data_IF_504995202608
#
_entry.id   IF_504995202608
#
_cell.length_a   1.000
_cell.length_b   1.000
_cell.length_c   1.000
_cell.angle_alpha   90.00
_cell.angle_beta   90.00
_cell.angle_gamma   90.00
#
_symmetry.space_group_name_H-M   'P 1'
#
loop_
_entity.id
_entity.type
_entity.pdbx_description
1 polymer ?
#
# COMPACT_ATOMS: atom_id res chain seq x y z
N UNK A 1 11.59 -7.28 58.59
CA UNK A 1 11.40 -8.72 57.83
C UNK A 1 12.36 -7.97 55.86
N UNK A 2 13.71 -8.53 56.05
CA UNK A 2 14.64 -7.53 55.05
C UNK A 2 14.57 -9.06 53.75
N UNK A 3 14.20 -8.69 52.74
CA UNK A 3 14.37 -9.72 51.69
C UNK A 3 13.09 -9.96 50.42
N UNK A 4 13.20 -8.80 49.39
CA UNK A 4 12.71 -9.32 48.52
C UNK A 4 13.04 -8.54 46.89
N UNK A 5 14.28 -8.10 46.98
CA UNK A 5 15.01 -7.52 45.83
C UNK A 5 15.64 -8.05 45.66
N UNK A 6 16.03 -9.13 44.28
CA UNK A 6 17.67 -9.49 43.82
C UNK A 6 16.84 -10.81 42.70
N UNK A 7 16.82 -10.02 41.51
CA UNK A 7 17.22 -10.51 40.04
C UNK A 7 16.55 -9.61 38.96
N UNK A 8 17.85 -8.67 38.82
CA UNK A 8 17.93 -7.98 37.93
C UNK A 8 19.50 -8.54 37.30
N UNK A 9 19.03 -9.97 36.05
CA UNK A 9 20.24 -10.23 35.42
C UNK A 9 20.23 -9.84 34.08
N UNK A 10 20.74 -8.60 33.67
CA UNK A 10 21.39 -8.62 32.33
C UNK A 10 20.79 -9.77 31.12
N UNK A 11 20.01 -8.86 29.83
CA UNK A 11 19.83 -9.42 28.62
C UNK A 11 21.01 -8.07 27.32
N UNK A 12 21.62 -8.81 27.35
CA UNK A 12 23.01 -8.81 26.55
C UNK A 12 22.43 -8.53 25.27
N UNK A 13 21.56 -7.34 24.31
CA UNK A 13 20.93 -7.63 23.43
C UNK A 13 22.29 -8.00 21.83
N UNK A 14 22.83 -8.97 21.43
CA UNK A 14 23.46 -9.61 20.35
C UNK A 14 22.39 -9.78 19.32
N UNK A 15 22.31 -8.37 18.84
CA UNK A 15 21.00 -8.11 17.33
C UNK A 15 23.07 -8.24 16.35
N UNK A 16 22.63 -9.82 15.62
CA UNK A 16 23.61 -10.26 14.95
C UNK A 16 23.52 -9.83 13.16
N UNK A 17 23.92 -8.42 13.14
CA UNK A 17 23.66 -7.65 11.62
C UNK A 17 24.67 -8.78 10.90
N UNK A 18 24.30 -9.72 10.00
CA UNK A 18 24.83 -10.25 8.94
C UNK A 18 24.43 -9.05 8.10
N UNK A 19 25.41 -8.67 7.64
CA UNK A 19 25.30 -7.45 6.34
C UNK A 19 25.50 -8.58 5.10
N UNK A 20 24.78 -8.70 4.62
CA UNK A 20 24.60 -9.75 3.03
C UNK A 20 25.28 -8.59 2.62
N UNK A 21 26.22 -8.41 2.03
CA UNK A 21 26.85 -7.29 0.75
C UNK A 21 26.74 -7.96 -0.67
N UNK A 22 25.77 -7.87 -1.11
CA UNK A 22 24.73 -8.03 -2.17
C UNK A 22 25.61 -6.37 -3.25
N UNK A 23 26.47 -6.55 -3.75
CA UNK A 23 26.48 -5.19 -4.46
C UNK A 23 25.31 -4.61 -5.38
N UNK A 24 24.80 -3.94 -4.59
CA UNK A 24 23.12 -3.01 -5.42
C UNK A 24 24.34 -1.82 -6.03
N UNK A 25 23.98 -2.00 -7.59
CA UNK A 25 24.36 -1.13 -8.42
C UNK A 25 23.42 -0.28 -7.87
N UNK A 26 23.51 0.84 -7.40
CA UNK A 26 22.68 2.60 -7.77
C UNK A 26 21.61 2.29 -8.87
N UNK A 27 20.78 1.38 -8.89
CA UNK A 27 19.56 1.59 -9.52
C UNK A 27 18.11 2.44 -8.91
N UNK A 28 18.10 3.68 -9.04
CA UNK A 28 16.83 4.59 -8.90
C UNK A 28 16.75 4.16 -7.24
N UNK A 29 16.89 5.37 -6.58
CA UNK A 29 16.70 5.75 -5.41
C UNK A 29 15.95 5.94 -5.29
N UNK A 30 14.38 4.58 -4.94
CA UNK A 30 12.89 5.02 -4.46
C UNK A 30 12.90 5.30 -3.22
N UNK A 31 12.68 6.55 -2.93
CA UNK A 31 12.75 6.84 -1.54
C UNK A 31 11.56 6.05 -0.96
N UNK A 32 11.46 5.12 -0.21
CA UNK A 32 10.35 4.16 0.09
C UNK A 32 9.99 4.64 1.18
N UNK A 33 10.22 5.29 2.19
CA UNK A 33 9.48 6.17 3.10
C UNK A 33 8.74 7.17 2.45
N UNK A 34 8.55 8.08 1.40
CA UNK A 34 8.05 8.92 0.56
C UNK A 34 6.73 7.32 0.03
N UNK A 35 7.29 6.66 -0.58
CA UNK A 35 6.17 5.71 -1.36
C UNK A 35 5.42 5.03 -0.53
N UNK A 36 5.95 4.95 0.87
CA UNK A 36 4.75 3.80 1.85
C UNK A 36 3.96 5.11 2.39
N UNK A 37 4.46 6.14 2.68
CA UNK A 37 3.05 7.34 3.31
C UNK A 37 2.24 7.09 1.79
N UNK A 38 2.69 7.50 0.44
CA UNK A 38 1.71 7.51 -0.78
C UNK A 38 1.03 5.91 -0.80
N UNK A 39 0.95 5.14 -0.43
CA UNK A 39 0.41 4.09 -0.66
C UNK A 39 -0.46 3.60 0.69
N UNK A 40 -0.02 4.28 1.72
CA UNK A 40 -0.52 3.95 3.23
C UNK A 40 -1.87 5.18 3.04
N UNK A 41 -3.10 4.58 3.82
CA UNK A 41 -4.29 5.15 3.83
C UNK A 41 -4.59 4.78 5.27
N UNK A 42 -4.52 6.11 6.36
CA UNK A 42 -5.21 6.09 7.59
C UNK A 42 -6.40 6.49 8.00
N UNK A 43 -7.13 6.05 8.56
CA UNK A 43 -8.46 6.75 8.98
C UNK A 43 -8.41 6.42 10.58
N UNK A 44 -8.97 7.38 11.24
CA UNK A 44 -9.44 7.22 12.65
C UNK A 44 -10.45 8.52 12.91
N UNK A 45 -11.24 8.02 13.43
CA UNK A 45 -12.23 8.33 13.60
C UNK A 45 -13.02 7.64 15.22
N UNK A 46 -13.00 8.87 16.25
CA UNK A 46 -13.67 8.70 17.56
C UNK A 46 -13.07 7.08 17.83
N UNK A 47 -13.46 6.60 18.55
CA UNK A 47 -12.92 4.60 18.39
C UNK A 47 -12.13 3.81 18.16
N UNK A 48 -12.57 4.52 16.56
CA UNK A 48 -12.10 3.78 15.62
C UNK A 48 -10.65 4.35 14.39
N UNK A 49 -9.94 2.86 14.54
CA UNK A 49 -8.76 3.15 13.34
C UNK A 49 -8.69 2.08 11.90
N UNK A 50 -9.03 2.55 10.90
CA UNK A 50 -9.33 1.82 9.58
C UNK A 50 -8.08 2.01 9.10
N UNK A 51 -7.15 1.00 8.32
CA UNK A 51 -5.80 1.14 7.78
C UNK A 51 -5.79 0.86 6.30
N UNK A 52 -5.77 1.33 5.15
CA UNK A 52 -5.63 0.43 4.04
C UNK A 52 -3.70 0.58 2.76
N UNK A 53 -3.26 -0.23 2.92
CA UNK A 53 -2.20 -0.37 2.41
C UNK A 53 -2.48 -0.79 0.70
N UNK A 54 -2.31 -0.17 -0.08
CA UNK A 54 -2.17 -0.21 -1.47
C UNK A 54 -0.96 -1.01 -2.21
N UNK A 55 -0.75 -1.95 -2.65
CA UNK A 55 0.08 -2.76 -3.60
C UNK A 55 0.65 -2.72 -4.44
N UNK A 56 0.54 -1.59 -5.58
CA UNK A 56 0.94 -1.50 -6.46
C UNK A 56 1.39 -2.63 -7.18
N UNK A 57 1.60 -3.27 -8.50
CA UNK A 57 2.50 -3.67 -9.26
C UNK A 57 3.55 -3.15 -9.58
N UNK A 58 3.72 -2.03 -9.56
CA UNK A 58 5.13 -0.57 -10.52
C UNK A 58 5.85 -0.97 -9.23
N UNK A 59 5.96 -1.12 -8.02
CA UNK A 59 6.72 -1.18 -7.18
C UNK A 59 7.32 -2.22 -6.86
N UNK A 60 6.71 -3.38 -6.90
CA UNK A 60 6.71 -5.05 -6.65
C UNK A 60 7.66 -5.32 -7.84
N UNK A 61 7.71 -4.65 -8.91
CA UNK A 61 8.29 -4.93 -10.07
C UNK A 61 9.62 -4.19 -9.99
N UNK A 62 10.00 -2.90 -9.72
CA UNK A 62 11.01 -2.06 -9.40
C UNK A 62 12.01 -2.59 -7.97
N UNK A 63 11.13 -2.76 -7.13
CA UNK A 63 12.05 -3.72 -5.85
C UNK A 63 12.60 -5.01 -6.15
N UNK A 64 12.18 -5.63 -6.80
CA UNK A 64 12.42 -6.99 -7.06
C UNK A 64 13.71 -7.37 -7.44
N UNK A 65 14.35 -6.53 -8.44
CA UNK A 65 15.70 -6.72 -9.14
C UNK A 65 14.86 -7.56 -10.78
N UNK A 66 15.85 -7.22 -11.50
CA UNK A 66 16.08 -8.07 -12.59
C UNK A 66 15.59 -9.42 -12.87
N UNK A 67 16.32 -10.25 -11.87
CA UNK A 67 16.01 -11.55 -11.71
C UNK A 67 14.68 -12.45 -11.55
N UNK A 68 13.41 -11.57 -11.07
CA UNK A 68 12.49 -11.51 -10.46
C UNK A 68 11.34 -11.17 -11.61
N UNK A 69 11.30 -10.60 -12.19
CA UNK A 69 10.42 -9.98 -13.43
C UNK A 69 9.61 -11.07 -13.52
N UNK A 70 9.87 -11.75 -14.24
CA UNK A 70 8.82 -12.97 -14.52
C UNK A 70 8.23 -12.93 -13.04
N UNK A 71 8.54 -13.37 -12.13
CA UNK A 71 8.03 -14.19 -10.87
C UNK A 71 6.87 -13.14 -10.40
N UNK A 72 6.89 -11.71 -10.89
CA UNK A 72 6.17 -10.53 -10.56
C UNK A 72 4.74 -10.27 -11.38
N UNK A 73 5.00 -10.49 -12.13
CA UNK A 73 4.19 -10.53 -14.02
C UNK A 73 2.56 -10.71 -13.05
N UNK A 74 2.30 -12.17 -12.16
CA UNK A 74 1.12 -12.34 -11.94
C UNK A 74 0.01 -11.48 -10.91
N UNK A 75 0.76 -10.46 -10.60
CA UNK A 75 0.58 -9.48 -9.46
C UNK A 75 -0.22 -8.27 -10.65
N UNK A 76 0.53 -8.09 -12.02
CA UNK A 76 -0.29 -6.92 -12.78
C UNK A 76 -1.75 -7.62 -13.13
N UNK A 77 -2.13 -8.98 -13.00
CA UNK A 77 -3.50 -9.38 -12.47
C UNK A 77 -4.72 -8.88 -12.06
N UNK A 78 -4.11 -8.40 -10.38
CA UNK A 78 -4.75 -7.85 -9.53
C UNK A 78 -4.41 -6.82 -9.37
N UNK A 79 -5.50 -5.84 -8.25
CA UNK A 79 -5.34 -4.87 -7.62
C UNK A 79 -5.31 -5.42 -6.18
N UNK A 80 -4.32 -5.60 -5.35
CA UNK A 80 -4.38 -5.95 -4.01
C UNK A 80 -3.76 -4.63 -2.77
N UNK A 81 -4.64 -5.00 -1.74
CA UNK A 81 -4.68 -4.03 -0.44
C UNK A 81 -4.61 -4.96 0.53
N UNK A 82 -3.99 -4.27 1.92
CA UNK A 82 -3.95 -4.97 3.17
C UNK A 82 -4.76 -3.91 3.86
N UNK A 83 -5.25 -4.56 4.70
CA UNK A 83 -6.39 -3.56 5.41
C UNK A 83 -6.38 -3.94 6.66
N UNK A 84 -6.96 -3.29 7.89
CA UNK A 84 -6.73 -3.47 8.90
C UNK A 84 -7.88 -2.75 9.36
N UNK A 85 -8.70 -2.93 10.70
CA UNK A 85 -9.65 -2.06 11.12
C UNK A 85 -9.61 -2.43 12.66
N UNK A 86 -9.54 -1.92 13.40
CA UNK A 86 -9.70 -1.85 14.91
C UNK A 86 -10.17 -0.89 15.71
N UNK A 87 -10.41 -0.88 17.03
CA UNK A 87 -10.75 0.16 18.11
C UNK A 87 -10.21 0.15 19.06
N UNK A 88 -9.78 1.32 20.19
CA UNK A 88 -9.26 1.53 21.09
C UNK A 88 -9.38 0.79 22.16
N UNK A 89 -10.91 -0.16 22.28
CA UNK A 89 -10.83 -1.15 22.51
C UNK A 89 -10.29 -2.92 22.34
N UNK A 90 -9.10 -3.04 21.33
CA UNK A 90 -8.66 -3.73 21.22
C UNK A 90 -9.59 -4.84 20.07
N UNK A 91 -10.67 -4.41 20.22
CA UNK A 91 -11.87 -5.24 18.48
C UNK A 91 -11.57 -5.18 17.41
N UNK A 92 -11.41 -6.13 16.61
CA UNK A 92 -10.24 -6.09 15.19
C UNK A 92 -11.54 -6.88 14.05
N UNK A 93 -11.60 -6.38 13.19
CA UNK A 93 -12.52 -7.07 12.39
C UNK A 93 -12.03 -8.44 11.59
N UNK A 94 -12.53 -9.31 11.32
CA UNK A 94 -12.05 -10.70 10.81
C UNK A 94 -11.84 -10.37 8.73
N UNK A 95 -11.08 -11.42 8.19
CA UNK A 95 -11.16 -10.80 6.93
C UNK A 95 -12.39 -11.01 5.86
N UNK A 96 -13.44 -11.74 6.81
CA UNK A 96 -14.80 -12.13 6.51
C UNK A 96 -15.22 -10.82 6.33
N UNK A 97 -15.47 -10.54 7.41
CA UNK A 97 -16.05 -8.71 7.71
C UNK A 97 -15.73 -7.80 7.00
N UNK A 98 -14.07 -7.87 6.92
CA UNK A 98 -13.38 -6.97 6.20
C UNK A 98 -13.77 -6.69 4.42
N UNK A 99 -14.33 -8.16 4.14
CA UNK A 99 -14.39 -8.02 2.89
C UNK A 99 -15.75 -8.15 2.11
N UNK A 100 -16.49 -8.64 3.37
CA UNK A 100 -17.91 -8.18 2.39
C UNK A 100 -18.60 -6.88 2.15
N UNK A 101 -17.51 -5.80 3.27
CA UNK A 101 -18.00 -4.51 3.27
C UNK A 101 -17.27 -3.70 2.10
N UNK A 102 -16.18 -4.27 1.55
CA UNK A 102 -15.01 -4.28 1.04
C UNK A 102 -15.78 -3.56 -0.78
N UNK A 103 -15.40 -2.31 -0.80
CA UNK A 103 -15.99 -2.01 -2.70
C UNK A 103 -14.75 -1.44 -3.25
N UNK A 104 -14.13 -1.82 -4.19
CA UNK A 104 -13.17 -0.82 -5.17
C UNK A 104 -13.84 -0.41 -6.10
N UNK A 105 -13.73 1.40 -6.46
CA UNK A 105 -14.18 2.08 -7.78
C UNK A 105 -12.87 2.92 -7.95
N UNK A 106 -13.36 3.02 -9.02
CA UNK A 106 -12.32 4.19 -10.29
C UNK A 106 -13.25 5.25 -10.78
N UNK A 107 -12.76 6.09 -11.18
CA UNK A 107 -13.26 7.29 -11.72
C UNK A 107 -13.86 7.24 -12.93
N UNK A 108 -14.04 6.14 -13.56
CA UNK A 108 -15.07 5.56 -14.69
C UNK A 108 -16.34 5.10 -13.65
N UNK A 109 -16.69 4.86 -12.43
CA UNK A 109 -17.41 4.54 -11.66
C UNK A 109 -17.76 2.39 -11.73
N UNK A 110 -16.44 1.77 -12.26
CA UNK A 110 -16.77 0.61 -12.11
C UNK A 110 -16.71 0.19 -10.81
N UNK A 111 -17.84 -0.48 -10.02
CA UNK A 111 -17.66 -1.10 -8.79
C UNK A 111 -17.14 -2.49 -8.85
N UNK A 112 -15.75 -2.90 -8.26
CA UNK A 112 -15.40 -4.51 -7.81
C UNK A 112 -15.56 -4.98 -6.46
N UNK A 113 -15.73 -5.85 -6.38
CA UNK A 113 -15.76 -7.01 -5.22
C UNK A 113 -14.55 -7.22 -4.81
N UNK A 114 -14.21 -7.74 -3.94
CA UNK A 114 -12.71 -8.63 -3.75
C UNK A 114 -13.45 -9.66 -3.86
N UNK A 115 -12.18 -10.83 -4.91
CA UNK A 115 -11.92 -11.95 -5.28
C UNK A 115 -12.64 -13.14 -3.64
N UNK A 116 -13.86 -13.85 -4.20
CA UNK A 116 -13.92 -14.90 -3.43
C UNK A 116 -13.40 -15.61 -2.58
N UNK A 117 -12.37 -15.97 -3.14
CA UNK A 117 -10.97 -16.57 -2.77
C UNK A 117 -9.77 -16.35 -3.28
N UNK A 118 -8.91 -16.21 -2.09
CA UNK A 118 -7.01 -15.82 -3.35
C UNK A 118 -6.70 -16.81 -3.98
N UNK A 119 -6.48 -16.54 -5.18
CA UNK A 119 -5.94 -17.59 -6.08
C UNK A 119 -4.21 -18.23 -5.83
N UNK A 120 -4.67 -19.55 -5.65
CA UNK A 120 -3.47 -20.66 -5.02
C UNK A 120 -1.96 -19.79 -5.58
N UNK A 121 -2.15 -19.31 -6.63
CA UNK A 121 -0.59 -18.89 -7.28
C UNK A 121 -0.27 -18.17 -6.27
N UNK A 122 -0.94 -17.27 -5.75
CA UNK A 122 -0.87 -15.63 -4.99
C UNK A 122 -0.33 -15.93 -3.91
N UNK A 123 -1.12 -16.93 -3.57
CA UNK A 123 -0.69 -17.21 -2.09
C UNK A 123 0.48 -17.16 -1.41
N UNK A 124 1.68 -17.83 -1.74
CA UNK A 124 3.02 -17.67 -1.25
C UNK A 124 3.42 -16.22 -0.76
N UNK A 125 3.06 -16.15 -2.03
CA UNK A 125 3.62 -14.28 -2.70
C UNK A 125 3.10 -13.50 -1.63
N UNK A 126 1.96 -13.16 -0.94
CA UNK A 126 1.08 -12.67 -0.33
C UNK A 126 1.72 -12.73 1.19
N UNK A 127 2.11 -14.20 1.11
CA UNK A 127 2.98 -14.54 2.69
C UNK A 127 4.40 -13.98 3.12
N UNK A 128 4.56 -13.64 1.28
CA UNK A 128 5.99 -13.15 1.74
C UNK A 128 6.07 -11.41 1.64
N UNK A 129 5.12 -10.66 1.11
CA UNK A 129 5.10 -9.67 1.20
C UNK A 129 4.70 -9.36 2.83
N UNK A 130 3.63 -10.08 3.24
CA UNK A 130 3.00 -9.58 4.86
C UNK A 130 4.30 -10.22 5.48
N UNK A 131 5.03 -11.24 5.33
CA UNK A 131 6.78 -11.35 6.27
C UNK A 131 7.49 -10.33 5.94
N UNK A 132 7.58 -9.57 4.67
CA UNK A 132 8.78 -8.87 4.43
C UNK A 132 8.23 -7.30 5.41
N UNK A 133 6.55 -7.04 5.21
CA UNK A 133 6.48 -5.62 6.31
C UNK A 133 6.10 -5.70 7.15
N UNK A 134 6.63 -6.69 8.26
CA UNK A 134 6.49 -7.33 9.45
C UNK A 134 4.88 -7.07 10.05
N UNK A 135 3.91 -7.47 9.12
CA UNK A 135 2.75 -6.83 9.09
C UNK A 135 1.42 -7.20 10.19
N UNK A 136 0.86 -6.92 11.04
CA UNK A 136 -0.23 -7.33 12.09
C UNK A 136 -0.84 -8.35 11.62
N UNK A 137 -0.75 -9.22 12.48
CA UNK A 137 -1.86 -10.81 11.95
C UNK A 137 -3.12 -9.96 11.95
N UNK A 138 -3.62 -8.88 12.21
CA UNK A 138 -5.07 -8.52 11.87
C UNK A 138 -5.09 -7.45 10.50
N UNK A 139 -4.05 -7.87 9.90
CA UNK A 139 -3.54 -6.89 8.28
C UNK A 139 -4.22 -8.46 7.35
N UNK A 140 -5.43 -8.00 6.65
CA UNK A 140 -5.91 -9.32 5.98
C UNK A 140 -5.98 -9.02 4.28
N UNK A 141 -5.15 -8.93 3.61
CA UNK A 141 -5.47 -8.78 1.98
C UNK A 141 -6.61 -8.90 1.38
N UNK A 142 -6.98 -7.93 0.75
CA UNK A 142 -8.11 -8.43 -0.53
C UNK A 142 -7.78 -8.00 -1.82
N UNK A 143 -8.25 -8.94 -2.53
CA UNK A 143 -7.64 -8.97 -4.00
C UNK A 143 -8.81 -8.94 -4.89
N UNK A 144 -8.73 -8.36 -5.80
CA UNK A 144 -9.63 -7.64 -6.80
C UNK A 144 -8.97 -7.68 -8.21
N UNK A 145 -10.02 -8.31 -9.66
CA UNK A 145 -9.43 -8.15 -10.80
C UNK A 145 -8.82 -6.59 -10.79
N UNK A 146 -7.72 -6.70 -11.74
CA UNK A 146 -7.48 -5.38 -12.31
C UNK A 146 -8.22 -4.71 -13.73
N UNK A 147 -9.35 -5.66 -13.78
CA UNK A 147 -10.11 -5.52 -15.21
C UNK A 147 -11.44 -5.30 -14.92
N UNK A 148 -11.77 -4.76 -15.57
CA UNK A 148 -13.38 -4.78 -15.33
C UNK A 148 -13.85 -5.82 -16.31
N UNK A 149 -15.46 -5.93 -16.09
CA UNK A 149 -16.19 -6.90 -16.75
C UNK A 149 -15.84 -6.68 -17.95
N UNK A 150 -15.83 -5.71 -18.84
CA UNK A 150 -15.23 -5.13 -20.67
C UNK A 150 -13.87 -5.50 -20.59
N UNK A 151 -12.96 -6.16 -19.88
CA UNK A 151 -11.65 -6.29 -20.02
C UNK A 151 -10.44 -4.96 -19.95
N UNK A 152 -11.10 -3.73 -19.73
CA UNK A 152 -10.92 -2.54 -19.47
C UNK A 152 -9.80 -2.79 -18.13
N UNK A 153 -8.17 -2.08 -18.07
CA UNK A 153 -8.09 -1.86 -16.85
C UNK A 153 -8.52 -0.80 -15.69
N UNK A 154 -8.65 -1.09 -14.64
CA UNK A 154 -9.16 -0.20 -13.93
C UNK A 154 -8.86 0.79 -13.21
N UNK A 155 -7.61 0.85 -13.05
CA UNK A 155 -6.79 1.81 -13.25
C UNK A 155 -4.91 1.69 -13.67
N UNK A 156 -4.50 2.73 -14.40
CA UNK A 156 -3.21 2.91 -14.94
C UNK A 156 -2.07 3.93 -14.46
N UNK A 157 -1.40 3.19 -13.82
CA UNK A 157 -0.56 3.69 -12.62
C UNK A 157 0.64 5.21 -13.56
N UNK A 158 0.44 4.88 -14.79
CA UNK A 158 1.33 6.03 -15.33
C UNK A 158 0.27 7.22 -15.54
N UNK A 159 -1.01 6.94 -15.30
CA UNK A 159 -2.12 8.16 -15.57
C UNK A 159 -2.39 8.70 -14.66
N UNK A 160 -3.37 10.26 -14.78
CA UNK A 160 -3.56 10.64 -13.28
C UNK A 160 -5.00 10.00 -13.62
N UNK A 161 -4.77 9.35 -12.67
CA UNK A 161 -6.42 8.26 -11.51
C UNK A 161 -6.48 8.36 -10.57
N UNK A 162 -8.38 8.09 -9.85
CA UNK A 162 -8.37 7.74 -8.68
C UNK A 162 -8.58 6.45 -8.54
N UNK A 163 -8.14 6.12 -7.71
CA UNK A 163 -8.47 4.54 -6.96
C UNK A 163 -9.34 4.67 -5.48
N UNK A 164 -10.28 4.42 -5.28
CA UNK A 164 -11.28 4.09 -4.15
C UNK A 164 -11.30 3.12 -3.46
N UNK A 165 -10.50 3.11 -2.58
CA UNK A 165 -11.33 1.64 -1.45
C UNK A 165 -12.31 1.94 -0.70
N UNK A 166 -13.33 1.67 -0.78
CA UNK A 166 -15.00 1.74 -0.02
C UNK A 166 -14.86 0.43 1.19
N UNK A 167 -15.00 0.97 2.47
CA UNK A 167 -15.23 0.04 3.92
C UNK A 167 -16.63 0.43 3.98
N UNK A 168 -17.34 -0.26 3.50
CA UNK A 168 -19.03 0.65 4.38
C UNK A 168 -19.28 -0.09 5.35
N UNK A 169 -20.46 0.42 6.48
CA UNK A 169 -20.27 0.79 7.09
C UNK A 169 -20.96 -0.95 7.66
N UNK A 170 -20.19 -1.39 9.24
CA UNK A 170 -20.61 -2.62 9.57
C UNK A 170 -19.79 -2.80 11.22
N UNK A 171 -20.96 -3.23 12.32
CA UNK A 171 -21.30 -3.18 13.45
C UNK A 171 -20.90 -1.78 14.39
N UNK A 172 -19.64 -1.95 14.64
CA UNK A 172 -18.64 -0.82 15.38
C UNK A 172 -18.31 0.43 14.83
N UNK A 173 -18.00 -0.11 13.22
CA UNK A 173 -17.46 0.58 12.17
C UNK A 173 -18.33 1.87 11.42
N UNK A 174 -17.32 2.64 11.47
CA UNK A 174 -18.37 3.68 10.12
C UNK A 174 -17.76 3.44 8.88
N UNK A 175 -18.45 3.92 7.78
CA UNK A 175 -18.13 3.96 6.24
C UNK A 175 -17.17 5.02 6.52
N UNK A 176 -15.89 4.54 5.80
CA UNK A 176 -14.78 4.98 5.19
C UNK A 176 -14.22 4.85 3.78
N UNK A 177 -13.35 5.62 3.12
CA UNK A 177 -12.78 5.86 2.14
C UNK A 177 -11.77 6.21 1.75
N UNK A 178 -10.69 4.90 1.37
CA UNK A 178 -9.17 5.66 1.37
C UNK A 178 -9.28 5.74 -0.17
N UNK A 179 -8.22 6.84 -0.05
CA UNK A 179 -8.32 7.66 -1.83
C UNK A 179 -6.43 7.38 -2.11
N UNK A 180 -6.69 6.78 -2.97
CA UNK A 180 -5.53 6.95 -4.17
C UNK A 180 -5.42 7.52 -5.28
N UNK A 181 -4.15 8.49 -5.86
CA UNK A 181 -4.18 9.07 -7.09
C UNK A 181 -2.77 8.45 -7.91
N UNK A 182 -2.68 8.31 -8.60
CA UNK A 182 -1.62 8.13 -9.82
C UNK A 182 -1.40 9.00 -10.64
N UNK A 183 -0.01 9.13 -11.33
CA UNK A 183 0.98 7.95 -11.00
C UNK A 183 1.41 8.63 -9.31
N UNK A 184 2.30 7.64 -8.67
CA UNK A 184 3.32 7.81 -8.03
C UNK A 184 4.25 8.64 -7.48
N UNK A 185 4.35 9.84 -6.68
CA UNK A 185 5.78 10.59 -7.02
C UNK A 185 6.85 9.52 -6.61
N UNK A 186 6.74 8.70 -5.83
CA UNK A 186 7.83 8.25 -5.32
C UNK A 186 8.26 7.29 -6.63
N UNK A 187 7.53 7.07 -7.38
CA UNK A 187 8.01 6.45 -8.62
C UNK A 187 7.89 7.09 -9.98
N UNK A 188 7.70 7.88 -9.71
CA UNK A 188 7.36 8.83 -11.49
C UNK A 188 8.46 10.26 -11.31
N UNK A 189 9.40 10.31 -11.87
CA UNK A 189 10.44 11.39 -11.83
C UNK A 189 9.60 12.29 -12.56
N UNK A 190 9.07 13.38 -11.61
CA UNK A 190 8.04 14.33 -11.87
C UNK A 190 9.29 15.64 -12.72
N UNK A 191 10.21 15.19 -12.80
CA UNK A 191 11.15 16.71 -13.00
C UNK A 191 11.05 18.25 -12.66
N UNK A 192 11.21 19.30 -12.88
CA UNK A 192 10.83 20.49 -12.42
C UNK A 192 10.01 21.34 -13.65
N UNK A 193 9.87 22.49 -13.39
CA UNK A 193 8.87 23.12 -13.46
C UNK A 193 9.74 24.15 -14.86
N UNK A 194 8.91 24.15 -16.27
CA UNK A 194 9.71 24.86 -17.04
C UNK A 194 9.69 26.00 -16.92
N UNK A 195 9.26 27.09 -16.11
CA UNK A 195 9.55 28.62 -16.39
C UNK A 195 10.29 28.72 -14.68
N UNK A 196 10.05 28.23 -13.58
CA UNK A 196 10.62 28.31 -12.58
C UNK A 196 11.68 27.52 -12.25
N UNK A 197 12.29 26.37 -12.71
CA UNK A 197 13.08 25.18 -12.29
C UNK A 197 12.82 24.59 -11.14
N UNK A 198 11.55 24.85 -10.15
CA UNK A 198 11.39 24.40 -9.41
C UNK A 198 10.72 23.03 -9.48
N UNK A 199 11.50 21.97 -8.00
CA UNK A 199 10.74 20.53 -8.01
C UNK A 199 9.08 20.73 -8.02
N UNK A 200 8.75 19.58 -8.98
CA UNK A 200 7.15 19.60 -9.04
C UNK A 200 6.97 18.04 -8.91
N UNK A 201 5.61 17.61 -8.29
CA UNK A 201 5.17 16.16 -8.07
C UNK A 201 3.87 15.96 -9.33
N UNK A 202 4.11 14.33 -9.27
CA UNK A 202 3.43 13.54 -11.03
C UNK A 202 2.38 13.87 -11.32
N UNK A 203 1.60 14.08 -10.42
CA UNK A 203 0.45 14.48 -9.63
C UNK A 203 -0.54 15.30 -9.90
N UNK A 204 0.59 16.99 -10.41
CA UNK A 204 0.38 18.30 -10.44
C UNK A 204 0.01 18.95 -11.64
N UNK A 205 -1.18 19.23 -11.82
CA UNK A 205 -1.43 20.86 -12.97
C UNK A 205 -1.25 21.60 -13.30
N UNK A 206 -0.52 22.29 -12.20
CA UNK A 206 0.12 23.52 -11.94
C UNK A 206 1.55 23.25 -11.31
N UNK A 207 2.47 24.38 -11.23
CA UNK A 207 3.65 24.33 -10.82
C UNK A 207 2.89 25.30 -9.56
N UNK A 208 3.31 24.51 -8.13
CA UNK A 208 2.34 25.42 -6.86
C UNK A 208 3.30 26.86 -6.97
N UNK A 209 4.34 27.09 -7.21
CA UNK A 209 5.02 28.55 -6.89
C UNK A 209 4.73 29.31 -8.24
N UNK A 210 4.60 29.04 -9.23
CA UNK A 210 4.52 29.85 -10.35
C UNK A 210 3.31 29.69 -11.04
N UNK A 211 2.45 29.21 -10.75
CA UNK A 211 1.21 29.10 -11.64
C UNK A 211 1.03 28.50 -13.56
N UNK A 212 2.53 27.82 -13.52
CA UNK A 212 2.48 27.41 -14.63
C UNK A 212 2.09 26.09 -15.19
N UNK A 213 1.04 25.84 -16.10
CA UNK A 213 0.51 24.84 -16.52
C UNK A 213 1.91 23.70 -16.83
N UNK A 214 1.56 22.20 -16.25
CA UNK A 214 2.96 21.55 -15.66
C UNK A 214 2.18 20.46 -17.39
N UNK A 215 3.02 19.59 -17.90
CA UNK A 215 2.93 18.76 -18.84
C UNK A 215 1.99 17.43 -18.02
N UNK A 216 1.13 16.64 -19.07
CA UNK A 216 0.81 15.60 -18.54
C UNK A 216 1.94 14.25 -18.72
#
# INVERSE_FOLDING_TARGET
>A
MKKFFRNLSIFTAAVCVLVFSIGWTARHNINLGEFIKEITAINVKGNQMQSAIWLPFEFNARTAGSQSADDVSILKSYLIFMVQCTTDAGSSQTQEQIKTRAILKNTSSAILRPLAAIPAELSPRLDAIKAAMAADKNMYFLVFDSKDASGKDIIESSKREKLTLVLQPAGLFDRTEFVWRTPFDATTDAGVCPKCSEKIKAMWNYCPWCGTPLPK
#
